data_IF_473186365375
#
_entry.id   IF_473186365375
#
_cell.length_a   1.000
_cell.length_b   1.000
_cell.length_c   1.000
_cell.angle_alpha   90.00
_cell.angle_beta   90.00
_cell.angle_gamma   90.00
#
_symmetry.space_group_name_H-M   'P 1'
#
loop_
_entity.id
_entity.type
_entity.pdbx_description
1 polymer ?
#
# COMPACT_ATOMS: atom_id res chain seq x y z
N UNK A 1 31.64 10.17 0.82
CA UNK A 1 31.32 8.72 1.78
C UNK A 1 29.87 8.23 0.55
N UNK A 2 30.19 6.98 0.77
CA UNK A 2 29.14 5.95 0.39
C UNK A 2 27.68 6.57 1.10
N UNK A 3 26.77 7.00 0.33
CA UNK A 3 25.12 7.30 0.64
C UNK A 3 24.11 5.78 1.03
N UNK A 4 24.71 6.09 2.95
CA UNK A 4 23.41 4.68 3.25
C UNK A 4 22.12 4.64 2.55
N UNK A 5 21.71 3.53 1.74
CA UNK A 5 20.70 2.71 1.06
C UNK A 5 20.22 1.82 1.80
N UNK A 6 19.35 1.64 2.40
CA UNK A 6 18.64 0.86 2.74
C UNK A 6 16.98 0.37 1.69
N UNK A 7 16.66 -0.99 2.63
CA UNK A 7 15.49 -1.71 1.93
C UNK A 7 14.21 -1.75 3.19
N UNK A 8 13.54 -1.40 2.33
CA UNK A 8 12.03 -1.57 2.91
C UNK A 8 11.35 -2.76 2.56
N UNK A 9 10.91 -3.82 3.44
CA UNK A 9 9.53 -4.67 2.72
C UNK A 9 8.30 -4.52 3.10
N UNK A 10 7.09 -4.32 3.02
CA UNK A 10 6.25 -4.40 3.59
C UNK A 10 5.30 -4.99 3.11
N UNK A 11 3.97 -5.98 3.64
CA UNK A 11 3.43 -6.62 3.54
C UNK A 11 1.52 -6.34 4.35
N UNK A 12 0.76 -6.22 3.11
CA UNK A 12 -0.49 -6.46 3.92
C UNK A 12 -1.79 -7.15 3.02
N UNK A 13 -2.47 -7.25 3.77
CA UNK A 13 -3.78 -8.34 3.46
C UNK A 13 -5.04 -7.89 3.79
N UNK A 14 -6.18 -7.80 3.10
CA UNK A 14 -7.74 -7.74 3.94
C UNK A 14 -8.35 -8.39 3.06
N UNK A 15 -9.51 -9.04 3.83
CA UNK A 15 -10.58 -9.64 3.70
C UNK A 15 -11.59 -9.36 2.35
N UNK A 16 -12.70 -9.55 1.67
CA UNK A 16 -13.85 -9.20 1.11
C UNK A 16 -14.46 -8.92 2.45
N UNK A 17 -15.41 -8.11 1.80
CA UNK A 17 -16.79 -7.94 2.86
C UNK A 17 -17.82 -9.36 2.32
N UNK A 18 -18.41 -9.90 3.21
CA UNK A 18 -18.88 -11.18 2.88
C UNK A 18 -20.54 -10.54 2.15
N UNK A 19 -20.74 -9.48 2.72
CA UNK A 19 -21.93 -8.25 2.62
C UNK A 19 -22.02 -7.25 2.13
N UNK A 20 -22.58 -6.42 0.91
CA UNK A 20 -22.51 -5.51 0.79
C UNK A 20 -22.76 -4.44 1.61
N UNK A 21 -21.38 -3.42 1.97
CA UNK A 21 -21.38 -2.80 3.08
C UNK A 21 -22.16 -1.27 2.23
N UNK A 22 -21.89 -0.90 0.62
CA UNK A 22 -22.10 0.39 0.28
C UNK A 22 -20.48 0.90 -0.05
N UNK A 23 -19.51 0.34 0.82
CA UNK A 23 -17.91 0.68 0.20
C UNK A 23 -17.65 0.30 -0.70
N UNK A 24 -16.58 1.19 -1.31
CA UNK A 24 -15.92 0.85 -2.49
C UNK A 24 -14.74 -0.06 -2.28
N UNK A 25 -14.79 -0.80 -3.61
CA UNK A 25 -13.19 -1.19 -3.34
C UNK A 25 -12.08 -0.51 -4.04
N UNK A 26 -10.95 0.02 -2.94
CA UNK A 26 -9.78 1.20 -3.31
C UNK A 26 -8.42 0.35 -3.42
N UNK A 27 -7.74 0.39 -4.84
CA UNK A 27 -6.83 -0.28 -4.66
C UNK A 27 -5.51 0.46 -5.58
N UNK A 28 -4.46 1.30 -5.06
CA UNK A 28 -3.43 2.43 -5.25
C UNK A 28 -4.27 3.82 -5.50
N UNK A 29 -4.55 4.05 -5.00
CA UNK A 29 -5.95 5.28 -4.95
C UNK A 29 -6.78 5.20 -6.39
N UNK A 30 -7.14 4.31 -6.77
CA UNK A 30 -8.12 4.05 -7.89
C UNK A 30 -9.55 3.25 -7.01
N UNK A 31 -10.57 3.97 -7.58
CA UNK A 31 -11.75 2.65 -7.25
C UNK A 31 -12.26 2.20 -8.44
N UNK A 32 -12.36 0.89 -7.32
CA UNK A 32 -12.95 -0.33 -8.49
C UNK A 32 -14.92 -0.03 -8.40
N UNK A 33 -15.40 0.43 -9.10
CA UNK A 33 -17.03 0.61 -8.67
C UNK A 33 -17.39 -0.38 -9.40
N UNK A 34 -18.34 -1.45 -8.14
CA UNK A 34 -19.09 -2.53 -8.94
C UNK A 34 -18.59 -4.14 -8.16
N UNK A 35 -17.51 -3.69 -7.43
CA UNK A 35 -16.25 -4.94 -7.04
C UNK A 35 -16.52 -4.93 -5.54
N UNK A 36 -16.58 -6.23 -4.88
CA UNK A 36 -16.52 -6.04 -3.81
C UNK A 36 -15.45 -5.66 -3.12
N UNK A 37 -15.81 -4.60 -2.02
CA UNK A 37 -15.11 -4.17 -1.36
C UNK A 37 -13.83 -4.63 -0.16
N UNK A 38 -12.76 -4.45 0.27
CA UNK A 38 -12.14 -4.78 1.42
C UNK A 38 -12.88 -4.76 3.10
N UNK A 39 -12.35 -5.17 3.66
CA UNK A 39 -12.87 -5.31 5.10
C UNK A 39 -11.75 -4.47 6.03
N UNK A 40 -11.84 -3.18 6.50
CA UNK A 40 -10.54 -2.22 6.87
C UNK A 40 -11.16 -1.28 7.86
N UNK A 41 -10.39 -0.74 8.75
CA UNK A 41 -10.78 0.48 9.07
C UNK A 41 -10.83 1.78 8.36
N UNK A 42 -9.81 1.98 7.53
CA UNK A 42 -9.70 3.11 6.70
C UNK A 42 -10.42 2.47 5.45
N UNK A 43 -9.89 2.92 4.21
CA UNK A 43 -10.10 2.43 2.87
C UNK A 43 -9.63 1.23 2.49
N UNK A 44 -9.11 0.36 3.46
CA UNK A 44 -8.34 -0.36 3.04
C UNK A 44 -8.06 -0.80 1.60
N UNK A 45 -7.00 0.09 1.31
CA UNK A 45 -6.02 0.12 0.29
C UNK A 45 -4.62 -0.85 0.39
N UNK A 46 -4.71 -2.02 0.63
CA UNK A 46 -4.06 -2.97 0.54
C UNK A 46 -2.38 -2.31 -0.21
N UNK A 47 -2.53 -1.97 -1.10
CA UNK A 47 -1.53 -1.56 -1.91
C UNK A 47 -0.61 -0.44 -1.03
N UNK A 48 -1.61 0.76 -0.57
CA UNK A 48 -0.99 2.14 -0.07
C UNK A 48 -0.28 1.08 1.55
N UNK A 49 -1.42 0.63 2.05
CA UNK A 49 -0.63 0.28 3.18
C UNK A 49 0.79 -0.27 3.45
N UNK A 50 0.51 -1.79 2.46
CA UNK A 50 1.82 -2.51 2.29
C UNK A 50 3.06 -1.36 1.84
N UNK A 51 3.33 -0.67 1.15
CA UNK A 51 3.97 0.70 0.66
C UNK A 51 4.72 1.89 1.74
N UNK A 52 3.41 1.87 2.57
CA UNK A 52 3.48 2.49 4.08
C UNK A 52 4.23 1.64 4.46
N UNK A 53 4.29 0.80 5.16
CA UNK A 53 5.56 -0.01 5.65
C UNK A 53 5.86 -0.68 5.37
N UNK A 54 6.80 -0.69 4.18
CA UNK A 54 8.14 -0.49 3.31
C UNK A 54 8.77 0.84 4.18
N UNK A 55 8.08 1.18 3.69
CA UNK A 55 9.06 2.96 3.74
C UNK A 55 8.87 2.91 5.26
N UNK A 56 8.27 2.86 6.43
CA UNK A 56 8.54 2.46 7.47
C UNK A 56 9.68 1.69 8.41
N UNK A 57 9.63 0.58 7.71
CA UNK A 57 10.64 -0.71 8.02
C UNK A 57 12.00 -0.45 7.63
N UNK A 58 12.14 0.51 6.26
CA UNK A 58 13.44 0.86 5.92
C UNK A 58 13.97 1.79 6.39
N UNK A 59 13.16 2.86 7.15
CA UNK A 59 13.34 4.06 7.78
C UNK A 59 13.44 3.76 9.10
N UNK A 60 13.31 2.29 9.54
CA UNK A 60 13.11 2.13 11.32
C UNK A 60 12.34 2.67 11.90
N UNK A 61 10.87 3.28 11.53
CA UNK A 61 10.44 3.71 12.38
C UNK A 61 9.27 3.01 13.04
N UNK A 62 8.71 1.98 12.61
CA UNK A 62 8.11 0.75 13.29
C UNK A 62 7.26 0.20 12.19
N UNK A 63 6.02 0.44 12.42
CA UNK A 63 4.64 -0.25 11.47
C UNK A 63 3.64 0.49 11.33
N UNK A 64 2.76 0.70 10.40
CA UNK A 64 1.45 1.52 9.86
C UNK A 64 0.44 1.47 11.03
N UNK A 65 0.53 0.27 12.12
CA UNK A 65 -0.63 0.20 12.92
C UNK A 65 0.30 0.99 14.30
N UNK A 66 1.07 1.18 14.46
CA UNK A 66 2.05 1.72 15.50
C UNK A 66 1.47 3.43 15.29
N UNK A 67 1.83 3.65 13.96
CA UNK A 67 1.36 5.41 13.70
C UNK A 67 0.04 5.64 13.30
N UNK A 68 -0.83 4.15 12.79
CA UNK A 68 -2.17 4.90 12.77
C UNK A 68 -3.05 3.99 13.57
N UNK A 69 -3.35 3.41 14.15
CA UNK A 69 -4.04 2.24 15.03
C UNK A 69 -5.45 2.32 14.76
N UNK A 70 -6.01 1.44 14.84
CA UNK A 70 -7.54 1.15 14.16
C UNK A 70 -8.05 1.26 15.37
N UNK A 71 -8.19 1.58 16.86
CA UNK A 71 -9.11 1.80 17.80
C UNK A 71 -8.95 3.39 17.62
N UNK A 72 -8.28 4.35 17.21
CA UNK A 72 -8.60 5.67 16.99
C UNK A 72 -9.20 5.84 15.83
N UNK A 73 -10.75 6.58 16.21
CA UNK A 73 -11.39 6.93 15.09
C UNK A 73 -11.50 7.77 14.46
N UNK A 74 -10.52 9.12 14.54
CA UNK A 74 -9.72 9.63 13.66
C UNK A 74 -9.20 8.84 12.00
N UNK A 75 -8.88 7.62 12.19
CA UNK A 75 -8.45 7.43 10.92
C UNK A 75 -9.93 6.42 10.50
N UNK A 76 -11.15 6.33 10.96
CA UNK A 76 -12.04 5.50 10.11
C UNK A 76 -12.38 6.05 8.92
N UNK A 77 -12.52 5.35 7.94
CA UNK A 77 -12.79 5.50 6.59
C UNK A 77 -11.55 6.57 5.56
N UNK A 78 -10.69 6.74 6.46
CA UNK A 78 -9.53 7.86 5.92
C UNK A 78 -9.01 7.03 4.30
N UNK A 79 -9.05 8.45 3.65
CA UNK A 79 -8.19 7.73 2.40
C UNK A 79 -7.17 7.54 2.66
N UNK A 80 -6.10 6.61 2.50
CA UNK A 80 -4.85 5.44 2.42
C UNK A 80 -3.87 6.17 1.87
N UNK A 81 -4.16 6.82 0.58
CA UNK A 81 -3.40 7.45 0.15
C UNK A 81 -2.38 8.82 0.97
N UNK A 82 -3.84 9.48 1.92
CA UNK A 82 -3.28 10.48 3.13
C UNK A 82 -2.59 9.73 4.07
N UNK A 83 -2.58 8.29 4.35
CA UNK A 83 -2.00 7.68 5.43
C UNK A 83 -0.63 7.54 4.96
N UNK A 84 -0.16 7.51 3.44
CA UNK A 84 0.60 7.08 2.65
C UNK A 84 1.03 8.35 3.03
N UNK A 85 0.61 9.58 2.74
CA UNK A 85 1.19 10.95 2.14
C UNK A 85 2.31 10.96 3.69
N UNK A 86 1.88 11.03 5.00
CA UNK A 86 1.91 11.08 5.93
C UNK A 86 3.28 10.30 6.67
N UNK A 87 3.38 9.22 6.09
CA UNK A 87 4.29 8.36 6.12
C UNK A 87 5.62 8.37 5.35
N UNK A 88 5.43 9.42 4.38
CA UNK A 88 6.29 9.71 3.22
C UNK A 88 7.08 10.65 3.74
N UNK A 89 6.24 12.18 4.41
CA UNK A 89 6.85 13.45 4.94
C UNK A 89 7.93 12.63 6.35
N UNK A 90 7.14 11.21 7.36
CA UNK A 90 8.15 10.97 7.90
C UNK A 90 9.25 10.52 7.78
N UNK A 91 9.29 10.05 6.61
CA UNK A 91 10.43 9.76 6.10
C UNK A 91 11.37 10.24 5.50
N UNK A 92 10.89 11.33 5.15
CA UNK A 92 12.13 12.85 4.32
C UNK A 92 12.39 13.68 5.55
N UNK A 93 11.58 13.61 6.72
CA UNK A 93 11.75 14.62 7.42
C UNK A 93 13.02 13.81 8.73
N UNK A 94 13.07 12.29 9.00
CA UNK A 94 14.00 11.52 9.50
C UNK A 94 15.72 11.76 8.22
N UNK A 95 15.81 11.92 7.33
CA UNK A 95 16.76 12.72 6.60
C UNK A 95 16.82 11.76 5.82
N UNK A 96 15.62 10.86 5.36
CA UNK A 96 15.59 10.03 3.86
C UNK A 96 15.30 10.25 2.46
N UNK A 97 15.53 10.37 1.50
CA UNK A 97 14.89 9.98 0.07
C UNK A 97 14.68 9.16 -0.04
N UNK A 98 13.57 8.76 -0.80
CA UNK A 98 13.28 7.60 -1.70
C UNK A 98 13.70 7.43 -2.50
N UNK A 99 13.98 6.28 -3.29
CA UNK A 99 14.99 5.51 -4.52
C UNK A 99 13.58 5.35 -5.41
N UNK A 100 13.10 3.93 -5.00
CA UNK A 100 11.73 3.46 -5.86
C UNK A 100 11.34 2.85 -4.85
N UNK A 101 10.11 2.57 -5.37
CA UNK A 101 8.99 1.31 -4.56
C UNK A 101 8.43 0.05 -5.70
N UNK A 102 8.41 -1.03 -5.61
CA UNK A 102 7.93 -1.85 -6.01
C UNK A 102 6.87 -2.85 -5.15
N UNK A 103 5.73 -3.39 -5.88
CA UNK A 103 4.83 -3.76 -5.64
C UNK A 103 4.09 -5.19 -6.33
N UNK A 104 3.62 -6.49 -5.59
CA UNK A 104 3.49 -7.26 -6.12
C UNK A 104 1.72 -7.51 -5.72
N UNK A 105 0.86 -7.50 -5.87
CA UNK A 105 -0.65 -7.69 -5.82
C UNK A 105 -0.92 -9.13 -6.55
N UNK A 106 -1.28 -9.86 -5.22
CA UNK A 106 -2.32 -11.13 -5.69
C UNK A 106 -3.68 -10.53 -5.65
N UNK A 107 -4.31 -10.98 -6.53
CA UNK A 107 -5.61 -10.73 -6.72
C UNK A 107 -6.44 -11.61 -7.90
N UNK A 108 -7.33 -12.61 -7.92
CA UNK A 108 -7.93 -13.19 -8.78
C UNK A 108 -8.81 -12.22 -9.62
N UNK A 109 -10.02 -11.59 -8.85
CA UNK A 109 -10.62 -10.60 -9.04
C UNK A 109 -10.36 -9.01 -8.29
N UNK A 110 -10.71 -7.67 -8.96
CA UNK A 110 -10.75 -7.45 -10.60
C UNK A 110 -9.40 -7.79 -11.49
N UNK A 111 -9.26 -7.41 -12.56
CA UNK A 111 -8.02 -7.46 -13.33
C UNK A 111 -7.46 -6.12 -12.89
N UNK A 112 -6.25 -6.26 -12.26
CA UNK A 112 -5.59 -4.73 -12.48
C UNK A 112 -4.76 -4.00 -13.54
N UNK A 113 -5.16 -5.23 -14.32
CA UNK A 113 -4.12 -4.74 -15.68
C UNK A 113 -4.76 -3.07 -16.21
N UNK A 114 -5.92 -3.12 -16.53
CA UNK A 114 -6.76 -1.92 -17.02
C UNK A 114 -6.32 -0.45 -16.16
N UNK A 115 -6.24 -0.79 -14.91
CA UNK A 115 -6.20 0.38 -14.15
C UNK A 115 -4.66 0.52 -13.46
N UNK A 116 -4.00 -0.18 -14.13
CA UNK A 116 -2.33 0.19 -13.42
C UNK A 116 -1.88 1.50 -13.83
N UNK A 117 -2.00 2.07 -15.07
CA UNK A 117 -1.26 3.49 -14.92
C UNK A 117 -1.74 4.25 -14.31
N UNK A 118 -2.83 4.17 -13.96
CA UNK A 118 -3.48 5.60 -13.14
C UNK A 118 -3.10 4.95 -11.63
N UNK A 119 -2.94 3.59 -11.06
CA UNK A 119 -2.51 3.15 -10.18
C UNK A 119 -1.06 4.09 -9.60
N UNK A 120 -0.38 3.73 -10.77
CA UNK A 120 1.12 3.94 -10.38
C UNK A 120 1.12 5.20 -10.63
N UNK A 121 0.46 6.16 -11.25
CA UNK A 121 0.39 7.78 -11.69
C UNK A 121 -0.13 8.46 -10.08
N UNK A 122 -1.17 7.60 -8.99
CA UNK A 122 -1.45 8.29 -7.86
C UNK A 122 -0.36 8.14 -6.87
N UNK A 123 0.10 6.79 -7.33
CA UNK A 123 1.04 6.11 -5.92
C UNK A 123 2.60 7.20 -6.23
N UNK A 124 3.01 7.71 -7.35
CA UNK A 124 4.17 8.40 -7.43
C UNK A 124 4.21 9.63 -6.84
N UNK A 125 2.60 10.29 -7.48
CA UNK A 125 2.35 11.74 -7.10
C UNK A 125 2.37 11.68 -5.65
N UNK A 126 2.19 10.53 -4.64
CA UNK A 126 2.31 10.60 -3.57
C UNK A 126 4.15 10.50 -2.73
N UNK A 127 3.84 9.20 -3.30
CA UNK A 127 5.62 8.51 -3.10
C UNK A 127 6.66 10.05 -3.43
N UNK A 128 6.67 10.64 -4.46
CA UNK A 128 7.06 11.08 -5.31
C UNK A 128 8.81 10.68 -5.79
N UNK A 129 8.81 9.28 -6.33
CA UNK A 129 9.64 8.45 -6.45
C UNK A 129 8.75 7.41 -7.24
N UNK A 130 9.45 6.96 -8.56
CA UNK A 130 8.55 5.37 -9.48
C UNK A 130 8.52 4.91 -8.52
N UNK A 131 7.07 4.32 -8.58
CA UNK A 131 6.38 3.23 -8.09
C UNK A 131 6.11 2.05 -9.31
N UNK A 132 6.20 1.02 -9.02
CA UNK A 132 5.55 -0.29 -10.03
C UNK A 132 4.65 -1.31 -9.44
N UNK A 133 3.52 -1.37 -9.97
CA UNK A 133 2.41 -2.15 -9.56
C UNK A 133 2.52 -3.19 -10.37
N UNK A 134 3.00 -4.68 -10.21
CA UNK A 134 2.46 -5.59 -10.58
C UNK A 134 1.39 -7.00 -10.27
N UNK A 135 0.76 -7.60 -10.97
CA UNK A 135 -0.77 -7.83 -10.80
C UNK A 135 -0.40 -9.21 -11.02
N UNK A 136 -0.90 -10.00 -9.75
CA UNK A 136 -0.60 -11.65 -9.94
C UNK A 136 -1.94 -12.51 -9.56
N UNK A 137 -2.25 -13.64 -10.61
CA UNK A 137 -3.25 -14.12 -9.35
C UNK A 137 -2.79 -15.38 -8.59
N UNK A 138 -3.24 -16.05 -7.95
CA UNK A 138 -3.04 -16.94 -6.78
C UNK A 138 -3.44 -18.38 -7.24
N UNK A 139 -3.68 -18.34 -8.82
CA UNK A 139 -3.74 -19.76 -9.78
C UNK A 139 -4.75 -20.26 -9.14
N UNK A 140 -6.06 -20.23 -8.69
CA UNK A 140 -7.22 -21.02 -7.41
C UNK A 140 -6.46 -21.43 -6.29
N UNK A 141 -4.66 -21.38 -6.41
CA UNK A 141 -4.70 -21.35 -4.72
C UNK A 141 -4.51 -20.79 -3.42
N UNK A 142 -4.70 -21.44 -2.06
CA UNK A 142 -5.51 -21.16 -1.29
C UNK A 142 -6.21 -20.31 -0.90
N UNK A 143 -6.49 -19.69 0.77
CA UNK A 143 -7.77 -18.25 0.13
C UNK A 143 -7.76 -17.27 -0.34
N UNK A 144 -6.26 -16.89 -1.27
CA UNK A 144 -6.50 -15.67 -2.08
C UNK A 144 -6.86 -16.36 -3.62
N UNK A 145 -6.81 -17.61 -3.85
CA UNK A 145 -7.36 -18.10 -5.13
C UNK A 145 -9.03 -18.41 -4.80
N UNK A 146 -9.14 -18.83 -3.60
CA UNK A 146 -10.34 -18.64 -3.57
C UNK A 146 -11.07 -16.80 -3.53
N UNK A 147 -11.02 -16.42 -3.80
CA UNK A 147 -10.95 -14.77 -3.25
C UNK A 147 -11.91 -14.16 -2.11
N UNK A 148 -11.36 -15.05 -1.15
CA UNK A 148 -11.12 -14.27 -0.05
C UNK A 148 -10.71 -13.22 0.51
N UNK A 149 -9.65 -12.66 -0.26
CA UNK A 149 -9.12 -11.38 -0.37
C UNK A 149 -7.84 -10.81 -1.32
N UNK A 150 -7.51 -9.92 -1.03
CA UNK A 150 -6.39 -9.33 -1.74
C UNK A 150 -5.03 -9.17 -1.04
N UNK A 151 -4.06 -9.32 -1.48
CA UNK A 151 -2.90 -9.30 -0.73
C UNK A 151 -1.59 -8.69 -1.43
N UNK A 152 -0.50 -7.69 -0.72
CA UNK A 152 -0.17 -7.24 -1.33
C UNK A 152 1.56 -7.51 -1.02
N UNK A 153 2.26 -6.98 -1.58
CA UNK A 153 3.86 -7.25 -1.21
C UNK A 153 4.48 -6.03 -1.55
N UNK A 154 5.44 -4.75 -0.74
CA UNK A 154 5.81 -3.80 -1.45
C UNK A 154 7.74 -4.06 -0.55
N UNK A 155 8.44 -3.84 -2.03
CA UNK A 155 10.01 -3.25 -1.51
C UNK A 155 9.90 -2.01 -1.67
N UNK A 156 10.94 -1.50 -1.15
CA UNK A 156 11.26 -0.19 -1.07
C UNK A 156 12.62 0.08 -1.06
N UNK A 157 13.18 1.38 -1.93
CA UNK A 157 14.59 1.54 -1.70
C UNK A 157 15.29 3.14 -0.80
N UNK A 158 15.31 3.59 0.14
CA UNK A 158 15.83 4.99 0.87
C UNK A 158 17.42 5.03 1.03
N UNK A 159 17.35 6.47 0.85
CA UNK A 159 18.91 6.80 0.37
C UNK A 159 18.73 7.58 1.89
N UNK A 160 20.16 7.51 2.67
CA UNK A 160 20.08 8.70 3.74
C UNK A 160 20.64 9.88 2.39
N UNK A 161 20.14 11.31 3.33
CA UNK A 161 20.49 12.69 2.48
C UNK A 161 22.00 12.82 3.40
N UNK A 162 23.02 13.04 2.54
CA UNK A 162 24.06 13.76 2.81
C UNK A 162 24.04 14.82 3.47
N UNK A 163 24.22 14.93 4.64
CA UNK A 163 24.15 16.61 5.31
C UNK A 163 25.16 17.66 4.85
#
# INVERSE_FOLDING_TARGET
>A
MATAVRVGQGFDIHRFEDTPSGRVLVLGGVQFVGERALVGHSDADVIAHAIADALLGAASLGDIGQHFPDTDPKWAGVDSLLLLSHVVALVKENGFEIGNVDCSVVCEKPKLAPHREEMQRKLIGVVGAPVSVKGRRAEGLGALGRQEGIACWAVCVIERVAQ
#
